data_IF_936490590876
#
_entry.id   IF_936490590876
#
_cell.length_a   1.000
_cell.length_b   1.000
_cell.length_c   1.000
_cell.angle_alpha   90.00
_cell.angle_beta   90.00
_cell.angle_gamma   90.00
#
_symmetry.space_group_name_H-M   'P 1'
#
loop_
_entity.id
_entity.type
_entity.pdbx_description
1 polymer ?
#
# COMPACT_ATOMS: atom_id res chain seq x y z
N UNK A 1 47.13 -87.46 -37.80
CA UNK A 1 47.42 -86.69 -36.48
C UNK A 1 45.75 -85.47 -36.49
N UNK A 2 45.03 -85.67 -35.81
CA UNK A 2 44.49 -85.31 -35.32
C UNK A 2 42.47 -85.41 -36.27
N UNK A 3 41.74 -85.72 -35.58
CA UNK A 3 39.86 -85.90 -35.90
C UNK A 3 39.33 -84.74 -35.87
N UNK A 4 38.08 -84.52 -36.84
CA UNK A 4 36.56 -84.75 -36.32
C UNK A 4 35.73 -84.19 -37.12
N UNK A 5 34.76 -85.43 -37.56
CA UNK A 5 33.60 -85.29 -37.87
C UNK A 5 32.74 -84.21 -37.54
N UNK A 6 31.10 -83.66 -37.61
CA UNK A 6 30.63 -84.00 -39.09
C UNK A 6 29.20 -82.99 -39.29
N UNK A 7 28.94 -82.69 -40.40
CA UNK A 7 27.43 -82.37 -40.37
C UNK A 7 26.32 -81.84 -39.98
N UNK A 8 25.65 -81.29 -41.24
CA UNK A 8 24.35 -80.95 -40.91
C UNK A 8 23.74 -79.64 -40.94
N UNK A 9 22.81 -78.74 -41.52
CA UNK A 9 22.40 -78.92 -42.54
C UNK A 9 20.84 -79.14 -41.82
N UNK A 10 20.18 -78.04 -41.99
CA UNK A 10 18.68 -77.63 -41.51
C UNK A 10 18.40 -76.90 -40.30
N UNK A 11 18.16 -75.77 -40.44
CA UNK A 11 17.44 -74.65 -39.97
C UNK A 11 16.37 -73.29 -40.37
N UNK A 12 15.21 -73.74 -40.32
CA UNK A 12 14.54 -72.89 -41.21
C UNK A 12 14.49 -71.54 -41.20
N UNK A 13 13.93 -70.97 -42.20
CA UNK A 13 14.41 -69.56 -42.46
C UNK A 13 12.46 -69.15 -42.71
N UNK A 14 11.97 -68.37 -41.79
CA UNK A 14 10.73 -68.17 -41.93
C UNK A 14 10.48 -67.27 -43.38
N UNK A 15 9.79 -68.01 -44.19
CA UNK A 15 9.21 -66.64 -45.71
C UNK A 15 7.75 -66.15 -44.63
N UNK A 16 8.27 -65.14 -43.91
CA UNK A 16 7.47 -63.80 -43.74
C UNK A 16 7.11 -63.13 -45.16
N UNK A 17 5.97 -63.26 -46.09
CA UNK A 17 5.22 -62.57 -46.80
C UNK A 17 5.77 -61.05 -46.73
N UNK A 18 6.59 -60.11 -47.43
CA UNK A 18 6.59 -58.68 -46.44
C UNK A 18 5.34 -58.19 -46.47
N UNK A 19 5.04 -57.94 -45.56
CA UNK A 19 3.66 -57.35 -45.63
C UNK A 19 4.28 -55.81 -45.57
N UNK A 20 3.60 -54.90 -46.74
CA UNK A 20 3.24 -54.12 -47.07
C UNK A 20 2.51 -53.32 -45.52
N UNK A 21 2.96 -52.85 -44.67
CA UNK A 21 2.19 -51.59 -44.14
C UNK A 21 1.62 -50.45 -44.75
N UNK A 22 0.22 -51.14 -45.43
CA UNK A 22 -0.02 -49.61 -45.61
C UNK A 22 -0.02 -48.45 -44.43
N UNK A 23 0.80 -47.61 -45.19
CA UNK A 23 1.01 -46.18 -43.96
C UNK A 23 -0.41 -45.88 -43.76
N UNK A 24 -0.61 -45.69 -42.33
CA UNK A 24 -1.46 -45.76 -41.29
C UNK A 24 -2.27 -44.02 -41.95
N UNK A 25 -3.31 -44.63 -43.04
CA UNK A 25 -3.78 -42.89 -43.31
C UNK A 25 -4.15 -42.46 -42.19
N UNK A 26 -3.95 -41.18 -41.96
CA UNK A 26 -4.34 -40.19 -40.58
C UNK A 26 -3.49 -40.42 -39.70
N UNK A 27 -2.24 -39.86 -39.50
CA UNK A 27 -1.71 -38.99 -38.60
C UNK A 27 -2.75 -37.95 -39.00
N UNK A 28 -3.67 -37.96 -37.79
CA UNK A 28 -4.63 -36.51 -37.86
C UNK A 28 -3.45 -35.50 -37.50
N UNK A 29 -3.01 -34.46 -37.98
CA UNK A 29 -1.97 -33.05 -38.08
C UNK A 29 -2.75 -33.11 -36.62
N UNK A 30 -2.18 -32.29 -35.73
CA UNK A 30 -2.15 -31.37 -34.27
C UNK A 30 -3.23 -30.29 -34.70
N UNK A 31 -4.56 -29.93 -34.32
CA UNK A 31 -5.02 -28.15 -34.39
C UNK A 31 -3.85 -27.49 -33.89
N UNK A 32 -3.78 -26.87 -35.36
CA UNK A 32 -3.02 -25.36 -35.17
C UNK A 32 -3.98 -24.22 -34.75
N UNK A 33 -3.62 -23.48 -33.50
CA UNK A 33 -4.33 -22.58 -33.04
C UNK A 33 -3.42 -21.54 -33.25
N UNK A 34 -4.42 -20.34 -33.57
CA UNK A 34 -3.72 -19.25 -33.59
C UNK A 34 -4.45 -17.99 -32.44
N UNK A 35 -4.09 -17.07 -31.84
CA UNK A 35 -4.48 -16.15 -31.53
C UNK A 35 -5.11 -15.07 -31.52
N UNK A 36 -6.75 -15.19 -30.87
CA UNK A 36 -7.69 -14.69 -31.40
C UNK A 36 -7.28 -12.88 -31.92
N UNK A 37 -7.54 -12.01 -32.69
CA UNK A 37 -7.17 -10.51 -33.07
C UNK A 37 -7.96 -9.77 -31.76
N UNK A 38 -7.31 -9.10 -30.76
CA UNK A 38 -7.66 -8.82 -29.99
C UNK A 38 -7.55 -7.08 -29.82
N UNK A 39 -8.28 -6.09 -29.84
CA UNK A 39 -7.50 -4.81 -29.56
C UNK A 39 -6.99 -4.57 -28.31
N UNK A 40 -5.85 -4.02 -28.84
CA UNK A 40 -4.91 -3.65 -27.55
C UNK A 40 -5.70 -2.93 -26.36
N UNK A 41 -5.69 -2.96 -25.44
CA UNK A 41 -6.33 -2.48 -24.05
C UNK A 41 -6.34 -0.96 -24.24
N UNK A 42 -6.47 -0.02 -24.42
CA UNK A 42 -5.99 1.34 -23.97
C UNK A 42 -5.20 1.53 -22.71
N UNK A 43 -3.35 1.76 -22.79
CA UNK A 43 -3.22 2.36 -21.70
C UNK A 43 -3.73 3.74 -21.08
N UNK A 44 -3.63 3.34 -19.76
CA UNK A 44 -3.63 4.80 -19.23
C UNK A 44 -2.27 5.62 -20.01
N UNK A 45 -2.09 7.02 -19.87
CA UNK A 45 -1.56 7.79 -20.33
C UNK A 45 0.32 7.47 -19.51
N UNK A 46 0.83 6.48 -19.08
CA UNK A 46 1.73 6.36 -18.50
C UNK A 46 2.96 7.05 -17.98
N UNK A 47 3.09 8.40 -18.66
CA UNK A 47 3.64 9.47 -18.70
C UNK A 47 3.26 10.94 -18.01
N UNK A 48 1.78 10.68 -17.55
CA UNK A 48 1.14 11.90 -17.10
C UNK A 48 0.55 11.13 -15.63
N UNK A 49 0.83 10.45 -14.89
CA UNK A 49 0.92 10.07 -14.23
C UNK A 49 1.52 10.41 -12.68
N UNK A 50 1.36 11.37 -12.10
CA UNK A 50 3.00 11.66 -11.17
C UNK A 50 2.64 10.49 -10.29
N UNK A 51 4.36 10.27 -9.72
CA UNK A 51 4.55 9.42 -8.91
C UNK A 51 3.70 8.79 -7.76
N UNK A 52 2.94 9.93 -7.22
CA UNK A 52 2.03 10.28 -6.23
C UNK A 52 0.31 9.33 -6.45
N UNK A 53 -0.21 9.44 -7.61
CA UNK A 53 -1.10 9.03 -8.69
C UNK A 53 -1.09 7.89 -9.02
N UNK A 54 0.33 7.15 -8.49
CA UNK A 54 0.08 5.62 -8.94
C UNK A 54 -0.36 4.80 -7.06
N UNK A 55 -1.30 3.78 -7.32
CA UNK A 55 -1.98 3.71 -6.61
C UNK A 55 -1.31 2.73 -5.37
N UNK A 56 -1.14 3.12 -3.94
CA UNK A 56 -0.30 2.84 -2.88
C UNK A 56 -1.58 2.38 -1.66
N UNK A 57 -0.99 1.27 -0.43
CA UNK A 57 -1.51 0.90 -0.03
C UNK A 57 -2.40 1.77 0.94
N UNK A 58 -1.49 2.74 1.41
CA UNK A 58 -1.81 3.90 2.37
C UNK A 58 -1.45 5.09 1.67
N UNK A 59 -1.14 6.25 2.27
CA UNK A 59 -0.76 7.30 2.86
C UNK A 59 -0.60 8.07 4.11
N UNK A 60 0.33 8.17 4.58
CA UNK A 60 0.81 9.41 5.66
C UNK A 60 1.10 10.45 5.39
N UNK A 61 1.03 11.47 6.33
CA UNK A 61 1.49 12.96 5.92
C UNK A 61 2.03 13.50 7.54
N UNK A 62 3.27 13.91 7.50
CA UNK A 62 3.32 14.38 8.80
C UNK A 62 2.25 15.73 9.35
N UNK A 63 2.35 15.89 11.13
CA UNK A 63 1.39 16.97 10.82
C UNK A 63 2.78 18.36 10.98
N UNK A 64 1.94 19.33 10.35
CA UNK A 64 3.03 20.96 10.31
C UNK A 64 2.98 21.28 10.93
N UNK A 65 4.21 22.29 11.61
CA UNK A 65 5.07 23.01 12.96
C UNK A 65 5.92 23.45 12.37
N UNK A 66 5.34 24.86 11.86
CA UNK A 66 6.43 25.80 11.35
C UNK A 66 7.52 26.40 12.43
N UNK A 67 8.57 27.22 12.06
CA UNK A 67 9.80 27.42 12.83
C UNK A 67 9.28 28.35 13.42
N UNK A 68 9.00 28.95 14.78
CA UNK A 68 8.45 30.59 15.07
C UNK A 68 9.00 31.52 15.72
N UNK A 69 10.57 31.20 15.84
CA UNK A 69 11.70 32.03 16.69
C UNK A 69 13.00 31.90 15.89
N UNK A 70 13.32 33.53 15.63
CA UNK A 70 13.76 34.52 14.35
C UNK A 70 14.82 33.83 13.55
N UNK A 71 15.53 32.70 14.36
CA UNK A 71 16.47 32.74 13.00
C UNK A 71 16.31 32.14 11.56
N UNK A 72 15.24 30.98 11.48
CA UNK A 72 15.05 31.04 10.19
C UNK A 72 12.96 30.51 10.59
N UNK A 73 12.65 31.72 10.98
CA UNK A 73 11.17 31.91 10.88
C UNK A 73 10.68 31.70 10.13
N UNK A 74 9.34 30.75 9.95
CA UNK A 74 8.84 30.11 8.72
C UNK A 74 7.02 30.97 8.95
N UNK A 75 6.62 31.52 8.42
CA UNK A 75 5.29 32.53 8.26
C UNK A 75 4.24 31.68 7.63
N UNK A 76 4.70 30.43 7.27
CA UNK A 76 3.91 29.56 6.73
C UNK A 76 4.60 27.73 6.69
N UNK A 77 4.26 26.81 7.36
CA UNK A 77 4.23 25.38 6.67
C UNK A 77 2.85 25.10 5.87
N UNK A 78 3.15 25.07 4.45
CA UNK A 78 2.17 24.96 3.54
C UNK A 78 1.79 23.53 3.71
N UNK A 79 0.74 22.63 3.52
CA UNK A 79 0.80 21.02 2.76
C UNK A 79 0.42 21.11 1.52
N UNK A 80 1.43 20.04 0.85
CA UNK A 80 1.47 20.06 -0.60
C UNK A 80 0.97 18.55 -1.00
N UNK A 81 1.23 18.10 -2.05
CA UNK A 81 1.37 16.64 -2.81
C UNK A 81 2.06 15.69 -2.15
N UNK A 82 3.48 16.65 -2.32
CA UNK A 82 5.21 16.41 -2.16
C UNK A 82 5.35 15.55 -0.51
N UNK A 83 3.83 16.24 0.29
CA UNK A 83 4.51 15.94 1.80
C UNK A 83 3.78 14.86 2.09
N UNK A 84 3.33 14.28 1.18
CA UNK A 84 1.97 12.94 1.29
C UNK A 84 3.40 11.69 0.85
N UNK A 85 3.60 10.98 2.25
CA UNK A 85 4.11 9.63 1.88
C UNK A 85 3.71 8.35 1.73
N UNK A 86 3.86 7.55 0.52
CA UNK A 86 3.52 6.15 0.24
C UNK A 86 3.93 5.15 1.70
N UNK A 87 2.52 4.38 1.50
CA UNK A 87 2.39 3.15 2.60
C UNK A 87 2.43 2.34 1.76
N UNK A 88 3.71 1.06 1.51
CA UNK A 88 3.46 -0.13 1.20
C UNK A 88 2.63 -0.96 2.32
N UNK A 89 3.07 -2.81 1.42
CA UNK A 89 1.84 -3.32 1.44
C UNK A 89 2.07 -4.19 2.87
N UNK A 90 1.21 -4.51 3.83
CA UNK A 90 1.29 -5.35 5.01
C UNK A 90 0.20 -4.66 5.80
N UNK A 91 0.32 -5.19 7.11
CA UNK A 91 -0.79 -4.93 8.34
C UNK A 91 -1.48 -3.81 7.88
N UNK A 92 -2.54 -2.92 8.00
CA UNK A 92 -3.05 -1.83 8.26
C UNK A 92 -2.82 -1.14 9.37
N UNK A 93 -2.00 -1.29 10.02
CA UNK A 93 -1.83 -0.83 11.66
C UNK A 93 -0.43 -0.93 11.73
N UNK A 94 0.25 -1.46 10.45
CA UNK A 94 1.70 -1.50 11.02
C UNK A 94 2.43 -0.63 9.68
N UNK A 95 3.43 0.43 9.76
CA UNK A 95 3.97 1.37 8.84
C UNK A 95 5.24 2.17 9.39
N UNK A 96 6.04 2.63 9.15
CA UNK A 96 7.62 3.39 9.89
C UNK A 96 6.72 4.51 10.63
N UNK A 97 6.37 5.25 10.07
CA UNK A 97 5.51 6.42 10.61
C UNK A 97 4.71 6.18 11.84
N UNK A 98 4.24 5.27 12.39
CA UNK A 98 3.38 5.08 13.38
C UNK A 98 4.70 4.42 14.19
N UNK A 99 6.13 3.74 13.79
CA UNK A 99 6.28 3.20 14.76
C UNK A 99 7.47 3.76 15.42
N UNK A 100 7.65 5.25 14.63
CA UNK A 100 8.60 6.57 14.65
C UNK A 100 7.72 7.21 16.14
N UNK A 101 6.50 6.97 15.96
CA UNK A 101 5.49 8.30 17.54
C UNK A 101 5.53 7.37 18.26
N UNK A 102 5.13 5.68 18.22
CA UNK A 102 4.78 4.89 19.78
C UNK A 102 6.09 4.69 19.77
N UNK A 103 7.53 4.40 19.24
CA UNK A 103 8.71 4.35 20.08
C UNK A 103 9.14 5.13 20.68
N UNK A 104 8.52 6.81 20.18
CA UNK A 104 9.10 7.66 21.52
C UNK A 104 8.78 8.16 22.28
N UNK A 105 9.54 7.79 23.81
CA UNK A 105 9.61 7.59 25.11
C UNK A 105 8.80 8.91 25.85
N UNK A 106 8.96 10.25 25.46
CA UNK A 106 8.41 11.70 25.64
C UNK A 106 7.24 12.16 25.22
N UNK A 107 6.37 12.90 26.15
CA UNK A 107 5.11 13.02 25.68
C UNK A 107 3.66 12.14 25.65
N UNK A 108 2.92 12.74 25.45
CA UNK A 108 1.66 11.55 25.70
C UNK A 108 1.29 11.40 24.16
N UNK A 109 1.04 10.08 23.80
CA UNK A 109 0.52 9.31 23.16
C UNK A 109 -0.62 9.70 22.66
N UNK A 110 -1.03 9.97 21.72
CA UNK A 110 -2.71 10.27 20.84
C UNK A 110 -2.83 9.18 19.54
N UNK A 111 -3.72 8.56 19.70
CA UNK A 111 -4.00 8.22 18.17
C UNK A 111 -5.75 7.98 18.52
N UNK A 112 -5.91 8.15 17.09
CA UNK A 112 -7.71 8.41 16.67
C UNK A 112 -8.42 6.94 17.01
N UNK A 113 -7.94 6.10 16.94
CA UNK A 113 -8.48 4.64 16.79
C UNK A 113 -7.44 3.80 17.75
N UNK A 114 -7.35 3.28 18.86
CA UNK A 114 -6.92 2.59 19.64
C UNK A 114 -7.56 1.00 19.42
N UNK A 115 -6.44 0.10 19.47
CA UNK A 115 -7.13 -1.40 19.44
C UNK A 115 -7.77 -1.24 21.03
N UNK A 116 -9.10 -1.92 20.90
CA UNK A 116 -9.96 -2.40 21.90
C UNK A 116 -10.56 -1.60 23.03
N UNK A 117 -10.52 0.02 22.64
CA UNK A 117 -11.17 0.94 23.45
C UNK A 117 -12.01 1.57 22.33
N UNK A 118 -13.10 1.90 22.32
CA UNK A 118 -14.34 2.96 21.98
C UNK A 118 -13.41 4.19 21.88
N UNK A 119 -12.67 4.47 20.91
CA UNK A 119 -11.65 5.90 20.63
C UNK A 119 -12.83 6.75 20.21
N UNK A 120 -12.32 7.93 21.00
CA UNK A 120 -13.05 9.01 20.92
C UNK A 120 -13.67 9.60 19.24
N UNK A 121 -13.09 9.18 18.13
CA UNK A 121 -13.65 9.53 17.10
C UNK A 121 -14.54 7.58 16.62
N UNK A 122 -15.96 7.47 16.68
CA UNK A 122 -16.07 5.97 16.14
C UNK A 122 -17.66 6.03 15.97
N UNK A 123 -17.90 5.27 15.28
CA UNK A 123 -19.74 5.22 14.75
C UNK A 123 -20.18 3.80 15.29
N UNK A 124 -21.24 4.31 16.26
CA UNK A 124 -21.51 3.21 16.93
C UNK A 124 -22.33 1.81 16.20
N UNK A 125 -21.44 0.96 16.17
CA UNK A 125 -21.90 -0.48 15.42
C UNK A 125 -21.10 -0.65 14.15
N UNK A 126 -20.01 0.09 14.12
CA UNK A 126 -19.17 0.35 12.87
C UNK A 126 -17.96 0.52 13.23
N UNK A 127 -17.42 -0.35 14.43
CA UNK A 127 -16.06 0.03 15.22
C UNK A 127 -14.74 -0.68 14.94
N UNK A 128 -15.34 -1.90 14.44
CA UNK A 128 -14.31 -2.77 13.72
C UNK A 128 -13.69 -3.31 12.67
N UNK A 129 -12.58 -2.41 12.43
CA UNK A 129 -12.19 -2.24 10.80
C UNK A 129 -10.55 -3.39 10.82
N UNK A 130 -11.30 -4.39 9.97
CA UNK A 130 -10.02 -5.45 9.84
C UNK A 130 -9.25 -4.93 8.74
N UNK A 131 -9.84 -4.29 7.53
CA UNK A 131 -8.90 -3.96 6.95
C UNK A 131 -8.38 -2.86 6.19
N UNK A 132 -8.49 -1.77 7.10
CA UNK A 132 -8.12 -0.39 7.28
C UNK A 132 -8.22 -0.03 8.27
N UNK A 133 -7.23 0.76 8.96
CA UNK A 133 -6.51 1.63 9.30
C UNK A 133 -6.58 3.37 9.05
N UNK A 134 -7.18 4.38 9.41
CA UNK A 134 -7.10 5.47 9.52
C UNK A 134 -7.04 6.61 10.37
N UNK A 135 -6.34 7.76 10.59
CA UNK A 135 -6.86 8.78 11.08
C UNK A 135 -5.70 9.51 11.70
N UNK A 136 -5.25 9.56 13.14
CA UNK A 136 -4.27 10.37 13.43
C UNK A 136 -3.22 9.39 14.24
N UNK A 137 -1.89 9.79 14.23
CA UNK A 137 -1.15 9.02 15.66
C UNK A 137 0.00 10.09 15.83
N UNK A 138 0.26 10.81 17.07
CA UNK A 138 1.00 12.17 17.75
C UNK A 138 1.39 11.90 19.43
N UNK A 139 2.49 12.51 19.37
CA UNK A 139 3.18 12.82 21.13
C UNK A 139 3.01 14.37 21.10
N UNK A 140 1.97 14.65 22.02
CA UNK A 140 1.87 15.93 22.29
C UNK A 140 2.57 16.11 23.82
N UNK A 141 3.59 17.55 24.07
CA UNK A 141 3.87 18.02 25.43
C UNK A 141 5.26 17.89 25.11
N UNK A 142 5.84 17.48 23.75
CA UNK A 142 7.19 17.02 23.30
C UNK A 142 8.26 18.44 23.92
N UNK A 143 9.18 18.05 24.09
CA UNK A 143 10.69 19.60 24.52
C UNK A 143 10.39 20.46 22.93
N UNK A 144 10.44 21.75 23.24
CA UNK A 144 11.13 22.63 22.20
C UNK A 144 12.02 21.54 21.22
N UNK A 145 12.06 21.96 19.93
CA UNK A 145 12.95 21.38 19.25
C UNK A 145 13.48 22.53 18.81
N UNK A 146 15.15 22.36 18.66
CA UNK A 146 16.19 23.75 18.44
C UNK A 146 17.12 23.28 17.48
N UNK A 147 16.83 23.44 16.12
CA UNK A 147 17.26 23.22 14.87
C UNK A 147 18.27 24.66 14.61
N UNK A 148 19.33 24.72 14.23
CA UNK A 148 20.22 25.70 13.92
C UNK A 148 19.51 27.04 14.90
N UNK A 149 19.44 27.40 15.62
CA UNK A 149 18.76 28.75 16.31
C UNK A 149 17.38 28.58 15.52
N UNK A 150 16.87 28.13 15.16
CA UNK A 150 15.24 27.77 14.94
C UNK A 150 14.47 26.56 15.63
N UNK A 151 13.47 27.28 15.84
CA UNK A 151 12.72 26.70 17.17
C UNK A 151 11.26 25.84 16.88
N UNK A 152 10.77 25.15 16.79
CA UNK A 152 9.29 24.82 17.08
C UNK A 152 9.13 24.12 17.54
N UNK A 153 7.81 24.03 17.96
CA UNK A 153 6.80 23.02 19.09
C UNK A 153 5.29 22.56 18.79
N UNK A 154 4.74 21.52 19.63
CA UNK A 154 3.72 21.33 19.04
C UNK A 154 3.28 20.15 18.72
N UNK A 155 2.22 19.26 18.44
CA UNK A 155 2.29 17.73 18.01
C UNK A 155 3.05 17.00 17.30
N UNK A 156 3.96 16.25 17.51
CA UNK A 156 5.19 15.18 16.81
C UNK A 156 3.95 13.79 16.48
N UNK A 157 4.03 14.23 14.83
CA UNK A 157 2.90 12.85 14.47
C UNK A 157 2.12 13.30 13.18
N UNK A 158 1.23 12.02 12.58
CA UNK A 158 1.27 11.81 11.33
C UNK A 158 -0.32 11.72 11.44
N UNK A 159 -0.97 12.23 9.78
CA UNK A 159 -2.40 11.42 9.56
C UNK A 159 -2.31 10.75 8.44
N UNK A 160 -2.47 9.57 8.58
CA UNK A 160 -2.69 8.37 7.61
C UNK A 160 -3.84 7.86 7.50
N UNK A 161 -3.49 7.09 6.30
CA UNK A 161 -4.55 5.37 5.99
C UNK A 161 -4.14 4.66 5.51
N UNK A 162 -4.23 3.61 5.58
CA UNK A 162 -3.89 2.35 5.03
C UNK A 162 -4.67 1.02 5.04
N UNK A 163 -4.65 0.47 4.15
CA UNK A 163 -5.48 -0.80 3.69
C UNK A 163 -4.56 -2.04 3.77
N UNK A 164 -5.14 -3.19 4.00
CA UNK A 164 -4.71 -4.37 3.19
C UNK A 164 -5.67 -5.16 2.63
N UNK A 165 -5.17 -6.15 1.42
CA UNK A 165 -5.86 -6.93 0.74
C UNK A 165 -6.87 -6.09 -0.49
N UNK A 166 -6.70 -5.35 -1.14
CA UNK A 166 -7.25 -4.69 -2.39
C UNK A 166 -8.21 -5.61 -2.62
N UNK A 167 -9.33 -4.98 -2.72
CA UNK A 167 -10.16 -5.93 -3.30
C UNK A 167 -10.86 -5.97 -5.16
N UNK A 168 -10.54 -7.74 -4.45
CA UNK A 168 -10.56 -8.11 -6.37
C UNK A 168 -11.96 -8.47 -6.37
N UNK A 169 -13.16 -7.85 -6.13
CA UNK A 169 -14.18 -7.91 -6.08
C UNK A 169 -15.01 -6.79 -6.13
N UNK A 170 -16.19 -6.18 -6.07
CA UNK A 170 -16.80 -5.29 -5.92
C UNK A 170 -18.66 -5.67 -5.72
N UNK A 171 -19.27 -5.51 -4.74
CA UNK A 171 -20.70 -5.84 -4.70
C UNK A 171 -21.38 -4.83 -5.77
N UNK A 172 -22.53 -5.94 -6.34
CA UNK A 172 -23.26 -5.35 -7.26
C UNK A 172 -24.64 -4.92 -6.64
N UNK A 173 -25.11 -3.39 -7.02
CA UNK A 173 -26.24 -2.66 -6.29
C UNK A 173 -25.83 -1.70 -5.18
N UNK A 174 -26.73 -1.16 -4.58
CA UNK A 174 -26.44 -0.03 -3.34
C UNK A 174 -26.08 -0.60 -1.67
N UNK A 175 -24.48 -0.20 -1.92
CA UNK A 175 -23.75 -0.39 -0.35
C UNK A 175 -23.82 0.63 0.45
N UNK A 176 -24.01 0.90 1.41
CA UNK A 176 -23.99 1.89 2.20
C UNK A 176 -22.13 1.73 3.22
N UNK A 177 -21.60 2.40 3.13
CA UNK A 177 -20.02 2.94 4.23
C UNK A 177 -20.57 3.57 5.07
N UNK A 178 -20.38 3.10 6.35
CA UNK A 178 -19.75 4.20 7.46
C UNK A 178 -18.84 4.35 8.44
N UNK A 179 -17.87 5.48 8.26
CA UNK A 179 -16.62 5.39 9.46
C UNK A 179 -16.82 7.09 9.88
N UNK A 180 -14.83 6.95 9.91
CA UNK A 180 -15.00 8.45 10.71
C UNK A 180 -13.82 8.92 9.39
N UNK A 181 -13.77 9.93 9.47
CA UNK A 181 -12.35 10.73 8.92
C UNK A 181 -11.84 11.60 10.01
N UNK A 182 -10.76 12.31 9.35
CA UNK A 182 -9.44 13.36 10.03
C UNK A 182 -9.41 14.03 9.28
N UNK A 183 -8.52 15.35 9.86
CA UNK A 183 -8.12 16.00 9.18
C UNK A 183 -6.94 16.68 9.42
N UNK A 184 -5.52 17.17 8.70
CA UNK A 184 -4.83 18.26 9.60
C UNK A 184 -4.55 19.53 8.29
N UNK A 185 -4.55 20.40 9.22
CA UNK A 185 -4.38 21.89 8.50
C UNK A 185 -2.73 22.25 8.21
N UNK A 186 -2.61 23.00 7.24
CA UNK A 186 -1.59 24.03 7.18
C UNK A 186 -1.01 24.60 8.48
N UNK A 187 -0.10 24.99 8.55
CA UNK A 187 0.32 26.19 9.97
C UNK A 187 1.13 27.58 9.31
N UNK A 188 0.13 29.07 9.67
CA UNK A 188 0.23 29.65 8.87
C UNK A 188 0.31 30.61 10.32
N UNK A 189 1.14 31.95 9.95
CA UNK A 189 1.30 32.71 11.48
C UNK A 189 -0.18 33.61 11.16
N UNK A 190 -0.10 33.56 12.55
CA UNK A 190 -2.07 34.40 13.27
C UNK A 190 -2.92 33.88 12.72
N UNK A 191 -3.07 32.60 11.98
CA UNK A 191 -4.14 31.58 11.50
C UNK A 191 -4.82 31.51 13.10
N UNK A 192 -6.06 31.33 13.16
CA UNK A 192 -6.63 31.02 14.50
C UNK A 192 -8.06 30.32 13.62
N UNK A 193 -8.51 29.04 14.19
CA UNK A 193 -9.79 28.69 14.56
C UNK A 193 -10.40 28.80 15.71
N UNK A 194 -11.19 29.32 15.78
CA UNK A 194 -11.93 29.49 17.47
C UNK A 194 -12.80 28.60 17.74
N UNK A 195 -13.35 27.77 16.53
CA UNK A 195 -13.88 26.38 17.21
C UNK A 195 -12.82 24.97 16.91
N UNK A 196 -11.88 24.85 17.04
CA UNK A 196 -10.93 24.10 16.40
C UNK A 196 -9.54 23.94 17.38
N UNK A 197 -9.68 24.79 18.32
CA UNK A 197 -8.26 24.94 19.69
C UNK A 197 -8.23 25.88 19.99
N UNK A 198 -7.18 26.00 21.14
CA UNK A 198 -6.24 26.81 21.41
C UNK A 198 -5.41 27.46 20.29
N UNK A 199 -4.92 28.88 20.46
CA UNK A 199 -4.38 30.03 19.93
C UNK A 199 -3.52 29.11 18.95
N UNK A 200 -2.32 28.25 19.63
CA UNK A 200 -1.39 28.07 18.78
C UNK A 200 -1.76 26.71 17.82
N UNK A 201 -3.26 26.54 17.67
CA UNK A 201 -3.15 25.73 16.87
C UNK A 201 -3.60 26.04 15.17
N UNK A 202 -3.10 25.92 13.94
CA UNK A 202 -3.58 26.70 12.88
C UNK A 202 -2.60 27.06 12.73
N UNK A 203 -1.65 28.14 13.77
CA UNK A 203 -0.59 29.31 14.11
C UNK A 203 0.42 28.65 13.68
N UNK A 204 1.22 27.88 15.09
CA UNK A 204 2.86 26.79 15.30
C UNK A 204 2.39 26.08 14.70
N UNK A 205 1.39 25.10 14.64
CA UNK A 205 1.04 23.77 14.10
C UNK A 205 -0.38 23.40 13.84
N UNK A 206 -0.22 22.57 12.39
CA UNK A 206 -1.28 22.48 11.77
C UNK A 206 -3.00 22.11 12.69
N UNK A 207 -3.68 22.68 13.22
CA UNK A 207 -5.26 21.88 13.62
C UNK A 207 -5.69 20.78 12.99
N UNK A 208 -5.70 19.93 14.01
CA UNK A 208 -6.20 18.26 13.95
C UNK A 208 -7.41 18.14 14.31
N UNK A 209 -8.15 17.27 13.89
CA UNK A 209 -9.57 16.64 14.51
C UNK A 209 -9.71 15.76 15.98
N UNK A 210 -8.35 16.06 16.13
CA UNK A 210 -8.27 14.99 17.53
C UNK A 210 -8.60 15.84 18.82
#
# INVERSE_FOLDING_TARGET
VFLLSACLGGGGSFDLDSVETKQHKSQSEAPKYHDEQTEKPAKPDEAQTAENDRPAYGFAVKIPRRFWYPRNKEDHKALSKADWEKLGAGEPGEFPQKNEISNMTEGTLNESIQPDEDGKSHVEGYTKFEYVRSGYIYRNGLPMERIDGSVRNGPKGYLSNKGSNPSQALPIGKVVYKGTWDYVTDAKMGQKFSQLGGSQAGDKYGALSG
#
